data_IF_858628615945
#
_entry.id   IF_858628615945
#
_cell.length_a   1.000
_cell.length_b   1.000
_cell.length_c   1.000
_cell.angle_alpha   90.00
_cell.angle_beta   90.00
_cell.angle_gamma   90.00
#
_symmetry.space_group_name_H-M   'P 1'
#
loop_
_entity.id
_entity.type
_entity.pdbx_description
1 polymer ?
#
# COMPACT_ATOMS: atom_id res chain seq x y z
N UNK A 1 -68.76 -39.49 -17.83
CA UNK A 1 -69.46 -38.36 -18.05
C UNK A 1 -68.79 -37.49 -18.98
N UNK A 2 -69.10 -37.23 -20.41
CA UNK A 2 -68.44 -36.00 -21.41
C UNK A 2 -68.69 -34.94 -21.02
N UNK A 3 -67.78 -33.88 -20.77
CA UNK A 3 -68.39 -32.69 -20.65
C UNK A 3 -69.14 -31.72 -20.99
N UNK A 4 -70.18 -31.24 -21.26
CA UNK A 4 -70.73 -30.79 -22.48
C UNK A 4 -69.81 -29.20 -23.40
N UNK A 5 -70.20 -29.52 -24.34
CA UNK A 5 -69.29 -28.25 -25.27
C UNK A 5 -69.08 -27.24 -24.84
N UNK A 6 -70.54 -26.55 -23.74
CA UNK A 6 -70.39 -24.98 -23.21
C UNK A 6 -69.30 -25.22 -21.37
N UNK A 7 -69.53 -26.18 -21.68
CA UNK A 7 -68.80 -26.32 -19.65
C UNK A 7 -67.40 -26.39 -20.24
N UNK A 8 -66.52 -26.60 -21.10
CA UNK A 8 -65.20 -26.49 -21.55
C UNK A 8 -65.08 -25.44 -22.20
N UNK A 9 -65.76 -24.81 -23.19
CA UNK A 9 -65.92 -23.26 -23.17
C UNK A 9 -65.94 -22.15 -21.98
N UNK A 10 -66.22 -22.75 -21.14
CA UNK A 10 -66.42 -21.87 -19.84
C UNK A 10 -65.36 -22.10 -18.61
N UNK A 11 -64.83 -23.65 -19.16
CA UNK A 11 -63.34 -23.90 -18.12
C UNK A 11 -62.48 -23.06 -19.08
N UNK A 12 -62.26 -23.26 -20.32
CA UNK A 12 -60.87 -22.77 -20.91
C UNK A 12 -61.19 -21.10 -20.85
N UNK A 13 -62.14 -20.59 -20.85
CA UNK A 13 -62.83 -18.91 -20.46
C UNK A 13 -62.16 -18.63 -18.88
N UNK A 14 -62.09 -19.55 -17.86
CA UNK A 14 -61.60 -18.94 -16.67
C UNK A 14 -60.19 -19.80 -16.72
N UNK A 15 -59.06 -20.29 -17.73
CA UNK A 15 -57.68 -21.01 -17.94
C UNK A 15 -57.28 -19.39 -17.94
N UNK A 16 -57.98 -19.05 -19.32
CA UNK A 16 -57.31 -18.00 -20.21
C UNK A 16 -57.41 -16.72 -19.26
N UNK A 17 -58.91 -16.61 -18.40
CA UNK A 17 -58.86 -15.27 -17.52
C UNK A 17 -57.73 -15.27 -16.27
N UNK A 18 -57.74 -16.79 -15.92
CA UNK A 18 -56.55 -17.16 -14.77
C UNK A 18 -55.08 -16.76 -15.50
N UNK A 19 -54.83 -17.41 -16.47
CA UNK A 19 -53.33 -17.24 -16.71
C UNK A 19 -52.79 -15.52 -17.10
N UNK A 20 -54.18 -14.75 -17.81
CA UNK A 20 -53.80 -13.42 -18.21
C UNK A 20 -53.27 -12.69 -16.74
N UNK A 21 -54.62 -13.12 -15.63
CA UNK A 21 -54.13 -12.68 -14.38
C UNK A 21 -52.80 -12.48 -13.61
N UNK A 22 -52.10 -13.77 -13.95
CA UNK A 22 -51.21 -14.11 -13.68
C UNK A 22 -49.71 -13.75 -14.08
N UNK A 23 -50.07 -13.17 -15.51
CA UNK A 23 -49.12 -12.42 -16.03
C UNK A 23 -49.68 -11.00 -15.83
N UNK A 24 -50.30 -10.61 -15.29
CA UNK A 24 -50.64 -9.05 -15.00
C UNK A 24 -49.65 -9.28 -14.08
N UNK A 25 -50.16 -10.40 -12.84
CA UNK A 25 -49.32 -9.92 -11.57
C UNK A 25 -47.44 -10.08 -11.68
N UNK A 26 -47.33 -10.65 -12.40
CA UNK A 26 -45.76 -10.76 -12.80
C UNK A 26 -45.43 -9.49 -13.22
N UNK A 27 -45.73 -8.73 -13.91
CA UNK A 27 -45.74 -7.84 -15.39
C UNK A 27 -46.21 -6.47 -14.29
N UNK A 28 -46.77 -6.60 -12.87
CA UNK A 28 -47.03 -5.68 -11.98
C UNK A 28 -45.87 -5.27 -10.83
N UNK A 29 -45.15 -4.21 -11.56
CA UNK A 29 -43.79 -4.10 -10.25
C UNK A 29 -44.77 -3.53 -9.33
N UNK A 30 -43.92 -4.47 -8.18
CA UNK A 30 -44.43 -3.47 -6.77
C UNK A 30 -44.44 -1.73 -6.78
N UNK A 31 -45.35 -1.26 -6.33
CA UNK A 31 -45.25 -0.04 -5.71
C UNK A 31 -43.99 0.31 -5.03
N UNK A 32 -43.28 0.59 -5.97
CA UNK A 32 -41.89 1.28 -4.68
C UNK A 32 -42.23 2.15 -3.87
N UNK A 33 -41.62 1.88 -2.32
CA UNK A 33 -42.06 3.14 -1.32
C UNK A 33 -41.26 4.56 -1.90
N UNK A 34 -42.24 5.57 -1.61
CA UNK A 34 -41.99 7.18 -1.37
C UNK A 34 -40.45 6.97 -0.99
N UNK A 35 -39.85 8.33 -1.87
CA UNK A 35 -38.42 8.40 -1.43
C UNK A 35 -38.33 8.89 0.21
N UNK A 36 -37.69 8.37 1.42
CA UNK A 36 -37.42 8.85 2.59
C UNK A 36 -36.62 10.21 2.64
N UNK A 37 -37.45 11.34 2.50
CA UNK A 37 -37.19 13.00 2.73
C UNK A 37 -36.53 12.89 4.50
N UNK A 38 -37.03 12.41 5.00
CA UNK A 38 -36.54 12.99 6.63
C UNK A 38 -35.54 11.84 6.75
N UNK A 39 -35.20 10.83 6.57
CA UNK A 39 -34.23 9.87 6.56
C UNK A 39 -32.67 10.87 5.77
N UNK A 40 -33.04 11.41 4.63
CA UNK A 40 -32.18 12.25 4.16
C UNK A 40 -31.79 13.47 4.47
N UNK A 41 -32.59 13.76 5.52
CA UNK A 41 -32.48 15.19 6.66
C UNK A 41 -31.71 14.55 7.44
N UNK A 42 -32.21 13.42 8.32
CA UNK A 42 -31.47 12.92 9.63
C UNK A 42 -30.29 12.61 9.30
N UNK A 43 -29.66 12.11 8.53
CA UNK A 43 -28.40 11.35 7.83
C UNK A 43 -27.99 12.77 7.83
N UNK A 44 -28.19 13.72 6.76
CA UNK A 44 -27.09 14.92 6.62
C UNK A 44 -26.51 15.93 7.77
N UNK A 45 -27.92 16.48 8.52
CA UNK A 45 -27.55 17.03 9.60
C UNK A 45 -27.01 16.32 11.14
N UNK A 46 -26.53 15.01 10.98
CA UNK A 46 -26.58 14.56 12.20
C UNK A 46 -25.00 14.68 12.29
N UNK A 47 -24.48 15.53 13.99
CA UNK A 47 -22.76 15.64 14.07
C UNK A 47 -22.85 16.92 13.80
N UNK A 48 -23.56 17.91 12.60
CA UNK A 48 -23.56 19.38 12.22
C UNK A 48 -24.55 20.12 12.69
N UNK A 49 -25.86 19.91 13.41
CA UNK A 49 -26.42 20.67 13.68
C UNK A 49 -26.58 22.14 14.05
N UNK A 50 -25.64 22.54 14.60
CA UNK A 50 -24.83 23.52 15.04
C UNK A 50 -24.99 24.45 13.47
N UNK A 51 -24.54 23.69 12.55
CA UNK A 51 -23.79 24.12 11.66
C UNK A 51 -25.47 24.97 10.17
N UNK A 52 -26.45 24.47 10.51
CA UNK A 52 -27.73 24.56 9.93
C UNK A 52 -27.87 26.29 9.34
N UNK A 53 -27.81 26.07 8.22
CA UNK A 53 -28.22 27.58 8.05
C UNK A 53 -29.47 27.99 7.47
N UNK A 54 -30.39 26.92 6.69
CA UNK A 54 -31.89 26.96 6.91
C UNK A 54 -32.26 25.30 7.03
N UNK A 55 -33.69 25.76 7.55
CA UNK A 55 -34.57 24.95 8.50
C UNK A 55 -35.02 24.07 7.35
N UNK A 56 -34.65 22.22 8.33
CA UNK A 56 -34.74 20.59 7.35
C UNK A 56 -36.29 20.91 7.16
N UNK A 57 -37.08 21.64 7.90
CA UNK A 57 -38.95 22.05 7.81
C UNK A 57 -39.17 22.42 6.21
N UNK A 58 -38.58 23.13 5.47
CA UNK A 58 -38.67 23.91 4.47
C UNK A 58 -37.94 23.42 3.19
N UNK A 59 -37.71 22.14 3.55
CA UNK A 59 -37.07 21.32 2.33
C UNK A 59 -38.28 20.77 1.75
N UNK A 60 -37.98 21.10 0.16
CA UNK A 60 -39.03 20.92 -0.76
C UNK A 60 -38.07 20.26 -2.09
N UNK A 61 -37.73 19.21 -2.25
CA UNK A 61 -37.00 19.03 -3.22
C UNK A 61 -37.75 18.30 -4.19
N UNK A 62 -37.47 18.87 -5.54
CA UNK A 62 -38.46 18.98 -6.89
C UNK A 62 -37.51 17.75 -7.97
N UNK A 63 -36.79 16.92 -6.95
CA UNK A 63 -35.70 15.78 -7.34
C UNK A 63 -36.74 14.10 -7.81
N UNK A 64 -36.30 14.08 -8.95
CA UNK A 64 -37.37 12.79 -10.05
C UNK A 64 -36.11 11.33 -9.31
N UNK A 65 -35.74 11.35 -8.28
CA UNK A 65 -34.54 10.53 -7.30
C UNK A 65 -35.33 9.84 -6.60
N UNK A 66 -34.91 8.58 -6.18
CA UNK A 66 -35.24 7.56 -4.96
C UNK A 66 -33.96 7.32 -4.55
N UNK A 67 -32.95 7.49 -4.76
CA UNK A 67 -31.24 7.46 -4.47
C UNK A 67 -30.94 7.91 -3.16
N UNK A 68 -30.94 6.98 -2.24
CA UNK A 68 -30.41 7.61 -1.25
C UNK A 68 -29.73 8.52 -0.64
N UNK A 69 -28.48 8.30 -1.44
CA UNK A 69 -27.06 9.10 -1.32
C UNK A 69 -27.42 10.65 -2.48
N UNK A 70 -27.71 10.53 -3.48
CA UNK A 70 -28.76 11.55 -3.95
C UNK A 70 -29.34 12.61 -3.15
N UNK A 71 -30.10 12.08 -2.69
CA UNK A 71 -31.27 12.99 -1.52
C UNK A 71 -30.33 13.07 -0.25
N UNK A 72 -29.63 12.71 0.38
CA UNK A 72 -28.24 13.10 1.34
C UNK A 72 -27.98 13.99 0.95
N UNK A 73 -27.25 14.29 -0.29
CA UNK A 73 -26.45 15.43 -1.16
C UNK A 73 -27.33 16.25 -1.23
N UNK A 74 -28.58 16.56 -1.86
CA UNK A 74 -29.28 16.90 -1.80
C UNK A 74 -30.16 17.80 -0.82
N UNK A 75 -29.62 17.35 0.60
CA UNK A 75 -30.50 17.35 1.70
C UNK A 75 -29.29 18.61 2.00
N UNK A 76 -28.32 18.02 2.11
CA UNK A 76 -26.67 18.80 2.63
C UNK A 76 -26.58 19.82 1.70
N UNK A 77 -26.52 20.32 0.44
CA UNK A 77 -27.19 21.27 -0.26
C UNK A 77 -27.96 22.13 0.68
N UNK A 78 -29.42 21.97 0.70
CA UNK A 78 -30.43 22.37 1.42
C UNK A 78 -30.00 22.61 2.64
N UNK A 79 -29.30 22.34 3.70
CA UNK A 79 -28.99 22.64 4.96
C UNK A 79 -28.07 24.16 4.97
N UNK A 80 -27.17 22.99 4.50
CA UNK A 80 -25.94 24.23 4.91
C UNK A 80 -25.70 24.92 3.26
N UNK A 81 -25.96 24.67 2.21
CA UNK A 81 -25.43 25.24 0.82
C UNK A 81 -25.84 26.87 1.00
N UNK A 82 -24.88 27.90 0.90
CA UNK A 82 -25.20 29.46 0.92
C UNK A 82 -24.65 29.51 -0.51
N UNK A 83 -23.54 29.06 -0.78
CA UNK A 83 -22.72 29.01 -2.25
C UNK A 83 -22.79 27.75 -2.74
N UNK A 84 -22.18 27.57 -4.11
CA UNK A 84 -22.12 26.04 -5.10
C UNK A 84 -20.33 26.03 -4.07
N UNK A 85 -20.35 24.20 -4.12
CA UNK A 85 -19.59 23.61 -3.71
C UNK A 85 -19.12 22.39 -5.25
N UNK A 86 -17.71 22.47 -5.04
CA UNK A 86 -17.44 21.25 -5.73
C UNK A 86 -17.71 20.29 -5.51
N UNK A 87 -17.58 19.44 -6.64
CA UNK A 87 -17.96 18.36 -7.03
C UNK A 87 -17.21 16.92 -5.88
N UNK A 88 -16.05 17.40 -5.81
CA UNK A 88 -15.17 16.61 -4.87
C UNK A 88 -15.17 16.72 -3.42
N UNK A 89 -15.89 17.76 -2.96
CA UNK A 89 -16.63 18.02 -1.58
C UNK A 89 -17.60 17.47 -1.33
N UNK A 90 -18.20 17.13 -2.37
CA UNK A 90 -19.84 16.54 -2.67
C UNK A 90 -19.90 15.30 -2.12
N UNK A 91 -19.16 14.54 -2.71
CA UNK A 91 -18.77 12.85 -3.16
C UNK A 91 -19.01 12.73 -1.65
N UNK A 92 -18.72 13.06 -0.63
CA UNK A 92 -18.55 12.26 0.82
C UNK A 92 -19.94 11.94 1.18
N UNK A 93 -20.89 12.97 0.37
CA UNK A 93 -22.11 12.66 1.16
C UNK A 93 -23.31 11.40 0.29
N UNK A 94 -22.67 11.55 -1.09
CA UNK A 94 -22.79 10.20 -2.10
C UNK A 94 -22.46 9.09 -1.31
N UNK A 95 -21.08 8.60 -1.42
CA UNK A 95 -20.13 7.00 -1.23
C UNK A 95 -19.28 7.69 0.25
N UNK A 96 -19.23 7.02 1.48
CA UNK A 96 -18.17 7.39 2.11
C UNK A 96 -17.80 5.77 2.18
N UNK A 97 -17.95 4.68 1.41
CA UNK A 97 -17.30 3.50 1.63
C UNK A 97 -15.54 3.91 1.74
N UNK A 98 -15.29 2.83 2.28
CA UNK A 98 -13.71 2.70 2.47
C UNK A 98 -12.79 4.02 3.72
N UNK A 99 -13.77 4.95 3.98
CA UNK A 99 -13.46 5.82 4.66
C UNK A 99 -13.89 5.25 5.79
N UNK A 100 -12.74 6.09 6.95
CA UNK A 100 -12.50 6.04 8.27
C UNK A 100 -13.55 6.82 8.92
N UNK A 101 -13.93 7.07 10.31
CA UNK A 101 -15.10 7.74 10.83
C UNK A 101 -15.07 9.32 10.52
N UNK A 102 -13.47 9.56 11.26
CA UNK A 102 -12.77 10.35 11.29
C UNK A 102 -12.73 11.67 10.26
N UNK A 103 -12.22 10.56 9.00
CA UNK A 103 -11.84 11.17 7.66
C UNK A 103 -13.44 11.20 6.73
N UNK A 104 -14.51 11.03 7.21
CA UNK A 104 -16.00 11.50 7.16
C UNK A 104 -16.35 12.47 7.83
N UNK A 105 -16.04 12.64 8.87
CA UNK A 105 -16.68 13.62 9.65
C UNK A 105 -15.76 15.11 9.03
N UNK A 106 -14.55 14.47 8.85
CA UNK A 106 -13.61 16.03 8.12
C UNK A 106 -13.83 16.41 6.78
N UNK A 107 -14.20 15.75 6.15
CA UNK A 107 -14.75 15.94 4.55
C UNK A 107 -16.39 16.77 4.63
N UNK A 108 -17.17 15.80 5.37
CA UNK A 108 -18.31 16.98 5.36
C UNK A 108 -18.03 17.73 6.29
N UNK A 109 -17.16 18.61 7.26
CA UNK A 109 -16.98 19.64 8.03
C UNK A 109 -16.63 20.30 6.79
N UNK A 110 -15.65 19.95 5.57
CA UNK A 110 -15.02 20.93 5.01
C UNK A 110 -16.19 21.13 4.24
N UNK A 111 -16.98 20.34 3.54
CA UNK A 111 -17.66 20.81 2.60
C UNK A 111 -18.55 21.90 3.63
N UNK A 112 -18.91 21.98 4.40
CA UNK A 112 -20.11 22.72 5.33
C UNK A 112 -19.39 24.05 5.27
N UNK A 113 -18.05 24.21 5.82
CA UNK A 113 -17.26 25.08 5.59
C UNK A 113 -17.07 26.25 4.20
N UNK A 114 -17.31 25.11 3.34
CA UNK A 114 -17.25 25.96 1.83
C UNK A 114 -18.59 26.39 1.54
N UNK A 115 -19.76 25.39 1.87
CA UNK A 115 -20.67 25.79 1.33
C UNK A 115 -21.46 27.22 1.88
N UNK A 116 -21.45 27.21 3.65
CA UNK A 116 -22.00 28.53 4.31
C UNK A 116 -20.60 29.89 4.12
N UNK A 117 -19.79 29.49 3.04
CA UNK A 117 -18.41 31.09 2.92
C UNK A 117 -17.56 30.92 4.03
N UNK A 118 -17.68 29.90 4.69
CA UNK A 118 -16.47 29.79 5.82
C UNK A 118 -15.04 29.90 5.59
N UNK A 119 -14.14 29.39 6.21
CA UNK A 119 -12.61 29.86 5.88
C UNK A 119 -12.05 28.32 5.92
N UNK A 120 -12.39 27.61 4.84
CA UNK A 120 -11.77 26.02 4.91
C UNK A 120 -10.33 25.70 5.69
N UNK A 121 -9.43 26.94 5.32
CA UNK A 121 -8.28 26.93 6.33
C UNK A 121 -8.60 27.11 7.43
N UNK A 122 -9.41 27.68 8.27
CA UNK A 122 -9.70 27.71 9.73
C UNK A 122 -10.09 26.15 10.02
N UNK A 123 -11.01 25.47 9.38
CA UNK A 123 -11.70 24.74 9.04
C UNK A 123 -10.85 22.94 9.31
N UNK A 124 -9.53 23.53 9.06
CA UNK A 124 -8.75 22.20 9.81
C UNK A 124 -7.75 21.87 8.20
N UNK A 125 -7.97 22.40 6.72
CA UNK A 125 -7.32 22.63 5.86
C UNK A 125 -6.16 22.71 5.77
N UNK A 126 -5.77 23.55 6.61
CA UNK A 126 -4.68 24.17 7.33
C UNK A 126 -3.44 23.15 7.00
N UNK A 127 -3.80 21.94 8.19
CA UNK A 127 -2.95 20.97 8.04
C UNK A 127 -2.00 20.33 6.88
N UNK A 128 -2.77 20.40 5.74
CA UNK A 128 -2.69 19.89 4.19
C UNK A 128 -1.94 20.54 3.66
N UNK A 129 -2.96 21.99 3.38
CA UNK A 129 -2.69 22.99 2.48
C UNK A 129 -2.62 24.56 2.93
N UNK A 130 -1.55 25.03 1.94
CA UNK A 130 -1.40 26.00 2.38
C UNK A 130 -2.84 27.00 1.81
N UNK A 131 -2.93 28.62 1.88
CA UNK A 131 -3.85 29.28 1.54
C UNK A 131 -3.95 29.73 0.33
N UNK A 132 -3.27 29.76 -0.84
CA UNK A 132 -3.21 29.63 -1.85
C UNK A 132 -3.40 28.31 -2.49
N UNK A 133 -3.08 27.03 -1.92
CA UNK A 133 -3.33 25.75 -1.93
C UNK A 133 -5.19 25.49 -2.16
N UNK A 134 -5.08 26.16 -0.96
CA UNK A 134 -6.71 26.27 -0.52
C UNK A 134 -8.00 26.83 -1.50
N UNK A 135 -7.54 28.10 -1.53
CA UNK A 135 -8.00 28.47 -3.51
C UNK A 135 -7.74 28.04 -4.55
N UNK A 136 -6.84 27.01 -4.85
CA UNK A 136 -6.58 26.00 -5.80
C UNK A 136 -7.51 24.72 -5.84
N UNK A 137 -7.56 24.38 -4.45
CA UNK A 137 -8.47 22.90 -4.17
C UNK A 137 -9.87 23.11 -4.52
N UNK A 138 -10.62 24.56 -4.31
CA UNK A 138 -11.95 24.98 -4.26
C UNK A 138 -12.21 24.86 -5.73
N UNK A 139 -11.07 25.20 -6.39
CA UNK A 139 -11.16 25.69 -7.94
C UNK A 139 -10.33 24.11 -8.92
N UNK A 140 -10.67 23.41 -8.66
CA UNK A 140 -9.91 22.01 -9.78
C UNK A 140 -10.19 22.30 -10.82
N UNK A 141 -8.95 21.31 -11.62
CA UNK A 141 -9.09 21.68 -13.13
C UNK A 141 -9.79 20.49 -13.74
N UNK A 142 -10.82 20.67 -14.15
CA UNK A 142 -11.99 19.48 -14.67
C UNK A 142 -12.49 18.46 -13.50
N UNK A 143 -13.40 17.51 -13.57
CA UNK A 143 -13.67 16.77 -12.66
C UNK A 143 -12.64 15.72 -11.61
N UNK A 144 -12.60 15.71 -10.34
CA UNK A 144 -11.58 15.32 -10.00
C UNK A 144 -11.95 14.71 -8.52
N UNK A 145 -11.52 13.41 -8.01
CA UNK A 145 -11.56 13.04 -6.31
C UNK A 145 -11.19 14.03 -5.53
N UNK A 146 -11.69 13.31 -4.62
CA UNK A 146 -10.90 14.73 -2.95
C UNK A 146 -9.65 14.48 -3.24
N UNK A 147 -8.91 13.29 -3.18
CA UNK A 147 -7.21 13.28 -3.00
C UNK A 147 -6.72 13.87 -4.18
N UNK A 148 -7.44 13.57 -5.58
CA UNK A 148 -6.47 14.04 -7.08
C UNK A 148 -6.92 15.62 -6.59
N UNK A 149 -7.82 16.53 -6.17
CA UNK A 149 -8.07 17.91 -6.11
C UNK A 149 -6.93 18.45 -4.97
N UNK A 150 -6.90 18.42 -3.89
CA UNK A 150 -5.69 18.00 -2.73
C UNK A 150 -4.71 18.13 -3.80
N UNK A 151 -3.85 16.99 -4.42
CA UNK A 151 -2.73 16.81 -5.28
C UNK A 151 -2.62 18.06 -6.30
N UNK A 152 -3.32 18.15 -7.25
CA UNK A 152 -3.46 19.32 -8.18
C UNK A 152 -3.08 20.39 -7.75
N UNK A 153 -4.51 20.51 -6.63
CA UNK A 153 -3.37 22.17 -6.04
C UNK A 153 -2.33 22.34 -5.34
N UNK A 154 -1.33 21.06 -4.67
CA UNK A 154 -0.40 21.27 -4.34
C UNK A 154 0.71 21.23 -5.68
N UNK A 155 -0.02 20.86 -6.61
CA UNK A 155 1.08 20.59 -7.76
C UNK A 155 1.07 21.94 -8.11
N UNK A 156 -0.09 22.87 -8.66
CA UNK A 156 -0.56 24.29 -8.94
C UNK A 156 0.71 25.27 -8.36
N UNK A 157 0.74 24.85 -7.21
CA UNK A 157 2.13 25.56 -6.63
C UNK A 157 3.67 25.28 -7.11
N UNK A 158 3.78 24.71 -7.84
CA UNK A 158 5.06 24.28 -8.05
C UNK A 158 5.31 24.47 -9.71
N UNK A 159 4.46 24.12 -10.82
CA UNK A 159 4.10 24.07 -12.18
C UNK A 159 2.96 24.86 -12.39
N UNK A 160 2.79 25.63 -13.69
CA UNK A 160 1.63 25.71 -14.36
C UNK A 160 1.42 24.82 -15.24
N UNK A 161 2.35 23.96 -16.00
CA UNK A 161 1.71 22.82 -16.46
C UNK A 161 0.32 22.07 -16.24
N UNK A 162 -1.04 22.25 -16.94
CA UNK A 162 -2.26 21.38 -16.23
C UNK A 162 -2.15 20.21 -16.23
N UNK A 163 -1.42 19.69 -17.39
CA UNK A 163 -1.50 17.87 -18.12
C UNK A 163 -0.07 17.14 -16.65
N UNK A 164 0.53 18.09 -16.49
CA UNK A 164 1.48 17.48 -15.32
C UNK A 164 0.96 17.32 -14.04
N UNK A 165 0.02 18.77 -14.03
CA UNK A 165 -0.50 18.94 -12.72
C UNK A 165 -1.35 17.44 -12.23
N UNK A 166 -2.87 17.49 -13.53
CA UNK A 166 -2.98 15.93 -13.54
C UNK A 166 -2.37 14.74 -13.21
N UNK A 167 -1.27 15.04 -14.21
CA UNK A 167 -0.32 13.14 -13.69
C UNK A 167 -0.17 13.30 -13.10
N UNK A 168 0.23 13.97 -11.78
CA UNK A 168 0.89 13.87 -10.30
C UNK A 168 -0.46 13.72 -9.76
N UNK A 169 -1.56 14.77 -9.61
CA UNK A 169 -3.05 14.05 -8.77
C UNK A 169 -3.29 12.88 -9.20
N UNK A 170 -3.57 12.08 -10.46
CA UNK A 170 -3.88 10.33 -10.64
C UNK A 170 -2.90 9.81 -10.21
N UNK A 171 -1.46 9.91 -10.21
CA UNK A 171 -0.57 9.12 -9.53
C UNK A 171 -0.39 8.49 -8.17
N UNK A 172 0.19 7.66 -7.84
CA UNK A 172 0.30 7.16 -6.44
C UNK A 172 1.11 7.88 -5.47
N UNK A 173 0.94 9.18 -5.60
CA UNK A 173 1.34 10.20 -4.83
C UNK A 173 -0.20 10.58 -4.35
N UNK A 174 -1.17 10.26 -4.90
CA UNK A 174 -2.38 10.83 -4.41
C UNK A 174 -3.04 9.69 -3.66
N UNK A 175 -2.60 8.58 -3.72
CA UNK A 175 -2.84 7.46 -2.56
C UNK A 175 -2.27 6.96 -1.30
N UNK A 176 -0.70 8.47 -1.36
CA UNK A 176 -0.23 8.68 -0.12
C UNK A 176 -1.08 8.39 1.39
N UNK A 177 -0.35 7.61 2.27
CA UNK A 177 -1.04 7.43 3.76
C UNK A 177 -0.83 9.37 3.87
N UNK A 178 -1.58 9.76 4.51
CA UNK A 178 -1.31 11.36 5.30
C UNK A 178 -0.87 11.71 6.66
N UNK A 179 0.08 10.66 6.69
CA UNK A 179 0.77 10.83 7.95
C UNK A 179 2.39 10.83 7.28
N UNK A 180 2.10 10.57 5.79
CA UNK A 180 3.73 10.96 5.17
C UNK A 180 3.40 12.07 4.08
N UNK A 181 2.42 13.05 4.34
CA UNK A 181 1.99 13.89 3.03
C UNK A 181 2.99 14.97 3.08
N UNK A 182 4.00 14.94 4.20
CA UNK A 182 4.70 16.25 3.86
C UNK A 182 6.14 15.86 3.01
N UNK A 183 6.75 14.35 2.97
CA UNK A 183 7.48 14.05 2.05
C UNK A 183 6.52 13.69 0.94
N UNK A 184 5.57 13.18 0.68
CA UNK A 184 5.08 12.55 -0.52
C UNK A 184 4.84 14.52 -1.70
N UNK A 185 4.88 15.37 -0.94
CA UNK A 185 4.69 16.79 -1.11
C UNK A 185 6.10 17.15 -1.85
N UNK A 186 7.61 16.62 -1.33
CA UNK A 186 8.74 17.17 -1.84
C UNK A 186 8.57 15.95 -2.88
N UNK A 187 8.28 14.33 -3.03
CA UNK A 187 8.22 14.01 -4.03
C UNK A 187 7.31 14.64 -5.63
N UNK A 188 6.13 15.22 -5.33
CA UNK A 188 5.23 15.88 -6.18
C UNK A 188 5.94 17.65 -6.81
N UNK A 189 7.04 17.88 -5.20
CA UNK A 189 7.41 19.29 -6.24
C UNK A 189 8.91 18.59 -6.94
N UNK A 190 9.49 17.46 -6.30
CA UNK A 190 10.46 16.92 -7.17
C UNK A 190 10.18 16.66 -9.05
N UNK A 191 8.31 15.61 -9.13
CA UNK A 191 8.19 15.15 -10.24
C UNK A 191 7.65 16.68 -11.17
N UNK A 192 7.08 17.85 -10.41
CA UNK A 192 6.91 19.45 -11.39
C UNK A 192 8.41 19.70 -11.76
N UNK A 193 9.63 19.57 -10.95
CA UNK A 193 10.87 19.95 -11.68
C UNK A 193 11.54 19.17 -12.74
N UNK A 194 11.31 17.95 -12.65
CA UNK A 194 11.50 16.76 -13.30
C UNK A 194 10.87 16.03 -13.97
N UNK A 195 9.72 16.92 -15.09
CA UNK A 195 8.49 16.08 -15.96
C UNK A 195 8.77 14.83 -16.13
N UNK A 196 8.01 13.48 -15.79
CA UNK A 196 7.90 12.31 -17.13
C UNK A 196 6.61 11.63 -17.00
N UNK A 197 6.35 10.56 -17.44
CA UNK A 197 5.44 9.69 -17.50
C UNK A 197 4.40 9.33 -16.31
N UNK A 198 2.82 9.43 -16.17
CA UNK A 198 2.44 8.97 -15.31
C UNK A 198 2.97 7.37 -14.90
N UNK A 199 3.07 6.71 -15.69
CA UNK A 199 3.34 5.39 -15.64
C UNK A 199 4.97 5.69 -14.91
N UNK A 200 5.60 6.18 -14.90
CA UNK A 200 7.20 6.41 -14.07
C UNK A 200 7.11 7.15 -13.40
N UNK A 201 6.10 7.88 -13.18
CA UNK A 201 5.78 8.36 -11.72
C UNK A 201 5.61 7.08 -10.90
N UNK A 202 4.51 6.17 -11.26
CA UNK A 202 4.32 5.25 -10.15
C UNK A 202 5.39 4.28 -10.13
N UNK A 203 5.60 4.06 -11.00
CA UNK A 203 7.08 2.97 -10.75
C UNK A 203 8.01 3.64 -10.01
N UNK A 204 8.48 4.81 -9.79
CA UNK A 204 9.05 5.34 -9.13
C UNK A 204 8.99 5.76 -7.98
N UNK A 205 7.52 5.77 -7.74
CA UNK A 205 6.54 6.12 -6.28
C UNK A 205 6.64 4.77 -5.67
N UNK A 206 6.91 3.78 -6.20
CA UNK A 206 6.49 2.07 -5.58
C UNK A 206 8.54 1.83 -5.35
N UNK A 207 9.27 2.19 -5.56
CA UNK A 207 10.62 1.94 -5.54
C UNK A 207 10.72 3.21 -4.12
N UNK A 208 10.18 4.25 -4.01
CA UNK A 208 10.38 5.40 -3.07
C UNK A 208 9.94 5.22 -1.84
N UNK A 209 8.69 4.56 -1.98
CA UNK A 209 7.88 3.84 -0.81
C UNK A 209 8.84 2.94 -0.57
N UNK A 210 8.98 1.87 -0.74
CA UNK A 210 9.90 0.58 -0.82
C UNK A 210 11.59 1.01 0.36
N UNK A 211 12.02 2.41 -0.25
CA UNK A 211 13.03 3.08 0.00
C UNK A 211 12.62 3.99 1.51
N UNK A 212 11.68 4.18 1.57
CA UNK A 212 11.37 5.01 2.88
C UNK A 212 11.32 4.10 3.77
N UNK A 213 10.45 2.97 3.38
CA UNK A 213 9.90 2.37 4.71
C UNK A 213 11.02 1.72 5.16
N UNK A 214 12.62 1.07 4.85
CA UNK A 214 13.49 1.08 5.24
C UNK A 214 14.39 1.99 6.02
N UNK A 215 14.71 3.12 5.14
CA UNK A 215 15.27 4.20 5.52
C UNK A 215 14.73 5.77 5.96
N UNK A 216 13.97 5.88 6.98
CA UNK A 216 12.92 7.27 6.91
C UNK A 216 13.89 8.69 7.08
N UNK A 217 15.10 8.15 6.70
CA UNK A 217 15.95 9.52 6.56
C UNK A 217 15.89 10.23 4.90
N UNK A 218 15.15 8.64 3.89
CA UNK A 218 15.93 9.27 2.29
C UNK A 218 14.93 10.32 1.88
N UNK A 219 15.77 11.05 1.32
CA UNK A 219 15.18 12.24 0.66
C UNK A 219 15.49 12.01 -0.74
N UNK A 220 14.36 13.15 -1.37
CA UNK A 220 14.76 13.37 -3.14
C UNK A 220 15.68 14.58 -3.15
N UNK A 221 15.97 15.46 -2.47
CA UNK A 221 16.83 16.72 -2.41
C UNK A 221 17.86 16.56 -3.07
N UNK A 222 18.01 17.36 -3.78
CA UNK A 222 19.74 17.11 -4.68
C UNK A 222 19.47 15.85 -5.56
N UNK A 223 18.51 15.14 -5.55
CA UNK A 223 18.33 13.87 -6.89
C UNK A 223 18.22 14.74 -8.19
N UNK A 224 18.51 13.91 -9.32
CA UNK A 224 17.74 14.13 -10.42
C UNK A 224 16.80 12.61 -10.70
N UNK A 225 16.68 12.65 -11.84
CA UNK A 225 15.78 11.71 -12.32
C UNK A 225 16.28 10.12 -12.92
N UNK A 226 17.58 10.96 -13.56
CA UNK A 226 18.21 10.05 -14.28
C UNK A 226 18.88 8.91 -12.80
N UNK A 227 19.23 9.66 -12.11
CA UNK A 227 19.80 9.00 -10.27
C UNK A 227 18.73 7.65 -9.89
N UNK A 228 17.39 8.40 -10.04
CA UNK A 228 16.46 7.73 -9.52
C UNK A 228 15.93 6.48 -9.81
N UNK A 229 16.21 7.29 -11.63
CA UNK A 229 16.00 5.41 -12.40
C UNK A 229 17.23 4.58 -12.20
N UNK A 230 18.51 4.67 -12.45
CA UNK A 230 19.36 4.24 -12.14
C UNK A 230 19.12 3.08 -10.66
N UNK A 231 18.97 3.62 -9.12
CA UNK A 231 18.31 2.74 -8.42
C UNK A 231 17.17 2.44 -8.28
N UNK A 232 16.47 2.44 -9.09
CA UNK A 232 14.63 1.60 -9.69
C UNK A 232 14.87 0.80 -10.55
N UNK A 233 16.16 1.02 -10.96
CA UNK A 233 16.54 -0.23 -12.02
C UNK A 233 17.25 -1.39 -11.73
N UNK A 234 17.92 -0.79 -10.78
CA UNK A 234 18.76 -1.55 -9.28
C UNK A 234 17.87 -2.55 -8.66
N UNK A 235 17.12 -1.83 -8.15
CA UNK A 235 15.76 -2.32 -7.58
C UNK A 235 14.97 -3.84 -7.91
N UNK A 236 14.53 -3.43 -9.31
CA UNK A 236 14.16 -4.16 -9.89
C UNK A 236 14.41 -5.18 -10.50
N UNK A 237 15.92 -5.16 -11.02
CA UNK A 237 16.79 -6.74 -11.15
C UNK A 237 17.06 -6.78 -9.65
N UNK A 238 17.00 -6.73 -8.48
CA UNK A 238 16.71 -7.39 -7.36
C UNK A 238 15.67 -8.31 -7.41
N UNK A 239 14.38 -7.55 -7.23
CA UNK A 239 12.95 -8.11 -7.68
C UNK A 239 13.34 -9.15 -8.35
N UNK A 240 13.61 -8.78 -9.71
CA UNK A 240 13.49 -10.48 -10.48
C UNK A 240 14.23 -11.42 -9.97
N UNK A 241 15.54 -11.09 -9.29
CA UNK A 241 16.28 -12.33 -8.87
C UNK A 241 15.82 -13.11 -7.87
N UNK A 242 15.10 -12.03 -6.76
CA UNK A 242 13.93 -12.72 -5.62
C UNK A 242 13.37 -13.53 -6.03
N UNK A 243 12.20 -13.36 -7.24
CA UNK A 243 11.90 -14.03 -7.40
C UNK A 243 11.94 -15.34 -8.55
N UNK A 244 13.12 -15.28 -8.94
CA UNK A 244 13.62 -16.12 -9.35
C UNK A 244 13.89 -17.26 -8.45
N UNK A 245 14.65 -16.90 -7.89
CA UNK A 245 15.00 -17.85 -6.19
C UNK A 245 14.11 -17.73 -5.72
N UNK A 246 12.76 -17.66 -5.65
CA UNK A 246 11.07 -18.16 -4.85
C UNK A 246 11.09 -19.01 -4.98
N UNK A 247 10.68 -18.62 -7.39
CA UNK A 247 9.79 -19.53 -7.82
C UNK A 247 11.29 -21.03 -7.78
N UNK A 248 12.51 -21.03 -8.37
CA UNK A 248 13.04 -22.17 -7.16
C UNK A 248 12.86 -22.99 -6.42
N UNK A 249 12.26 -22.30 -5.11
CA UNK A 249 12.06 -22.55 -3.98
C UNK A 249 10.90 -23.82 -3.73
N UNK A 250 9.93 -22.63 -4.52
CA UNK A 250 8.62 -23.74 -4.65
C UNK A 250 8.63 -24.78 -5.97
N UNK A 251 9.62 -25.03 -6.63
CA UNK A 251 9.87 -26.06 -7.31
C UNK A 251 10.06 -27.05 -5.89
N UNK A 252 10.93 -27.11 -5.62
CA UNK A 252 11.83 -27.73 -4.58
C UNK A 252 10.75 -28.12 -3.43
N UNK A 253 9.85 -27.44 -3.02
CA UNK A 253 9.13 -27.37 -1.86
C UNK A 253 8.00 -28.71 -2.54
N UNK A 254 7.28 -28.17 -3.75
CA UNK A 254 6.27 -29.11 -4.33
C UNK A 254 7.09 -30.71 -4.68
N UNK A 255 8.21 -30.47 -5.02
CA UNK A 255 9.08 -31.98 -5.25
C UNK A 255 9.17 -32.53 -3.76
N UNK A 256 9.45 -32.11 -2.64
CA UNK A 256 9.39 -32.66 -1.77
C UNK A 256 8.33 -33.22 -1.23
N UNK A 257 7.30 -32.36 -1.09
CA UNK A 257 5.65 -32.88 -0.96
C UNK A 257 5.04 -34.10 -1.30
N UNK A 258 5.77 -34.44 -2.73
CA UNK A 258 5.28 -35.51 -3.56
C UNK A 258 5.93 -37.18 -2.94
N UNK A 259 6.75 -36.59 -2.66
CA UNK A 259 7.59 -37.92 -1.58
C UNK A 259 7.02 -37.96 -0.13
N UNK A 260 6.86 -36.84 0.37
CA UNK A 260 6.40 -36.38 1.49
C UNK A 260 4.54 -37.19 2.15
N UNK A 261 5.08 -38.23 2.87
CA UNK A 261 3.81 -39.00 3.33
C UNK A 261 2.90 -38.35 4.33
N UNK A 262 3.37 -37.11 4.82
CA UNK A 262 2.71 -35.80 5.20
C UNK A 262 2.33 -34.64 5.08
N UNK A 263 1.73 -33.74 4.95
CA UNK A 263 1.47 -32.27 4.67
C UNK A 263 2.42 -31.78 5.41
N UNK A 264 3.35 -31.21 4.65
CA UNK A 264 4.42 -30.11 5.79
C UNK A 264 4.23 -28.46 5.13
N UNK A 265 3.97 -27.69 6.29
CA UNK A 265 3.68 -26.63 6.09
C UNK A 265 4.29 -25.81 4.95
N UNK A 266 4.13 -25.42 4.47
CA UNK A 266 5.20 -24.76 3.92
C UNK A 266 5.80 -23.27 4.19
N UNK A 267 7.35 -23.58 4.52
CA UNK A 267 7.64 -22.79 5.65
C UNK A 267 8.27 -21.41 4.41
N UNK A 268 8.07 -20.12 4.63
CA UNK A 268 8.41 -19.01 4.13
C UNK A 268 10.30 -18.68 3.45
N UNK A 269 10.89 -20.03 4.36
CA UNK A 269 12.30 -20.17 4.30
C UNK A 269 12.53 -21.27 3.89
N UNK A 270 14.05 -21.48 3.22
CA UNK A 270 14.59 -22.85 3.14
C UNK A 270 15.13 -23.18 4.11
N UNK A 271 14.77 -24.87 4.57
CA UNK A 271 15.42 -25.57 6.24
C UNK A 271 16.74 -25.27 6.73
N UNK A 272 17.72 -24.65 5.40
CA UNK A 272 19.23 -23.98 5.93
C UNK A 272 20.00 -25.66 6.77
N UNK A 273 20.46 -25.09 7.29
CA UNK A 273 21.69 -26.27 7.78
C UNK A 273 21.32 -26.24 9.43
N UNK A 274 21.65 -27.49 10.12
CA UNK A 274 20.97 -27.93 11.36
C UNK A 274 22.11 -26.76 12.32
N UNK A 275 22.43 -25.93 12.19
CA UNK A 275 23.49 -25.38 13.19
C UNK A 275 22.41 -23.66 13.19
N UNK A 276 22.79 -23.36 14.80
CA UNK A 276 22.11 -22.19 15.43
C UNK A 276 22.99 -21.26 15.40
N UNK A 277 22.02 -19.71 15.23
CA UNK A 277 22.66 -18.76 15.02
C UNK A 277 23.75 -18.39 16.01
N UNK A 278 24.99 -17.57 16.07
CA UNK A 278 26.06 -17.43 16.88
C UNK A 278 25.64 -16.00 17.32
N UNK A 279 26.40 -15.49 18.62
CA UNK A 279 26.61 -14.26 19.39
C UNK A 279 27.57 -14.01 19.90
N UNK A 280 28.49 -12.85 20.35
CA UNK A 280 29.42 -12.62 21.04
C UNK A 280 29.78 -11.50 21.09
N UNK A 281 29.83 -11.37 22.40
CA UNK A 281 30.63 -9.85 22.84
C UNK A 281 31.54 -9.37 23.12
N UNK A 282 32.67 -9.06 23.21
CA UNK A 282 33.84 -8.72 23.30
C UNK A 282 33.72 -8.35 25.15
N UNK A 283 33.49 -7.42 25.65
CA UNK A 283 33.15 -6.58 26.70
C UNK A 283 31.62 -7.57 28.05
N UNK A 284 32.04 -7.67 28.86
CA UNK A 284 31.60 -8.50 29.74
C UNK A 284 30.61 -7.85 30.79
N UNK A 285 30.63 -6.45 30.79
CA UNK A 285 30.16 -5.17 31.20
C UNK A 285 28.45 -5.00 30.68
N UNK A 286 27.24 -5.15 31.81
CA UNK A 286 25.85 -5.62 31.24
C UNK A 286 25.38 -4.15 31.08
N UNK A 287 25.84 -3.13 30.80
CA UNK A 287 26.14 -1.84 30.38
C UNK A 287 26.66 -1.63 28.96
N UNK A 288 27.31 -2.52 28.33
CA UNK A 288 28.45 -2.45 26.98
C UNK A 288 27.36 -2.63 25.86
N UNK A 289 25.61 -2.55 26.13
CA UNK A 289 25.06 -2.99 24.76
C UNK A 289 25.39 -2.49 23.73
N UNK A 290 26.57 -1.97 23.14
CA UNK A 290 26.96 -1.42 22.21
C UNK A 290 27.97 -2.26 21.34
N UNK A 291 28.48 -3.50 21.60
CA UNK A 291 29.49 -4.27 20.81
C UNK A 291 29.39 -5.68 21.05
N UNK A 292 28.75 -5.92 20.04
CA UNK A 292 28.46 -7.48 19.67
C UNK A 292 28.60 -7.94 18.39
N UNK A 293 29.31 -9.38 17.63
CA UNK A 293 29.33 -9.89 16.47
C UNK A 293 27.94 -11.33 16.90
N UNK A 294 27.56 -11.15 15.52
CA UNK A 294 26.53 -11.96 15.39
C UNK A 294 26.76 -12.70 13.94
N UNK A 295 26.74 -13.86 13.95
CA UNK A 295 26.72 -14.86 13.06
C UNK A 295 25.18 -15.25 12.48
N UNK A 296 24.67 -14.96 11.37
CA UNK A 296 23.29 -15.69 11.34
C UNK A 296 23.36 -16.24 9.72
N UNK A 297 22.56 -17.29 9.45
CA UNK A 297 22.06 -17.95 8.61
C UNK A 297 21.05 -17.11 7.36
N UNK A 298 21.70 -16.87 6.43
CA UNK A 298 21.05 -16.84 5.01
C UNK A 298 19.53 -17.67 3.95
N UNK A 299 18.27 -17.68 4.62
CA UNK A 299 17.52 -18.68 4.36
C UNK A 299 16.32 -18.30 3.85
N UNK A 300 16.85 -17.05 2.95
CA UNK A 300 15.32 -16.29 2.05
C UNK A 300 16.43 -15.65 1.08
N UNK A 301 15.44 -15.77 -0.02
CA UNK A 301 15.75 -14.89 -1.27
C UNK A 301 15.97 -13.60 -1.04
N UNK A 302 15.69 -12.46 -0.29
CA UNK A 302 15.42 -11.60 0.26
C UNK A 302 17.11 -11.00 0.77
N UNK A 303 17.28 -12.28 1.56
CA UNK A 303 18.33 -12.09 2.54
C UNK A 303 19.75 -12.16 1.95
N UNK A 304 19.68 -13.16 0.59
CA UNK A 304 20.74 -13.57 -0.10
C UNK A 304 21.43 -12.48 -1.14
N UNK A 305 20.25 -11.92 -1.54
CA UNK A 305 20.35 -10.67 -2.84
C UNK A 305 20.47 -9.63 -1.99
N UNK A 306 20.16 -9.45 -0.62
CA UNK A 306 20.89 -7.74 0.46
C UNK A 306 21.91 -8.44 0.81
N UNK A 307 22.24 -9.44 1.00
CA UNK A 307 23.97 -9.80 1.08
C UNK A 307 25.21 -9.04 0.09
N UNK A 308 24.24 -9.80 -1.28
CA UNK A 308 25.06 -9.73 -2.22
C UNK A 308 25.20 -8.38 -2.57
N UNK A 309 24.19 -7.65 -2.93
CA UNK A 309 24.67 -6.44 -2.90
C UNK A 309 24.95 -5.17 -2.09
N UNK A 310 25.13 -5.68 -0.54
CA UNK A 310 25.53 -4.99 0.55
C UNK A 310 27.45 -5.46 0.58
N UNK A 311 27.81 -6.76 0.39
CA UNK A 311 29.25 -7.26 0.07
C UNK A 311 29.64 -7.09 -0.89
N UNK A 312 29.38 -6.73 -2.06
CA UNK A 312 29.16 -6.61 -3.65
C UNK A 312 29.97 -7.49 -4.24
N UNK A 313 29.11 -9.28 -3.70
CA UNK A 313 29.66 -10.25 -4.48
C UNK A 313 27.96 -10.93 -4.87
N UNK A 314 28.44 -12.18 -5.13
CA UNK A 314 27.26 -12.64 -6.23
C UNK A 314 26.85 -14.30 -5.64
N UNK A 315 26.71 -13.96 -3.63
CA UNK A 315 26.42 -15.01 -3.34
C UNK A 315 24.74 -15.36 -3.69
N UNK A 316 23.74 -14.68 -3.62
CA UNK A 316 22.52 -14.97 -4.16
C UNK A 316 22.24 -16.26 -5.58
N UNK A 317 23.54 -16.56 -6.57
CA UNK A 317 24.01 -17.25 -7.62
C UNK A 317 24.01 -19.18 -6.79
N UNK A 318 24.29 -18.81 -5.06
CA UNK A 318 24.16 -20.02 -4.46
C UNK A 318 22.94 -20.33 -4.15
N UNK A 319 21.59 -19.89 -4.52
CA UNK A 319 20.11 -20.10 -3.75
C UNK A 319 19.71 -21.59 -4.26
N UNK A 320 19.92 -22.14 -5.29
CA UNK A 320 19.81 -23.33 -5.67
C UNK A 320 20.48 -24.80 -4.77
N UNK A 321 21.67 -24.15 -4.40
CA UNK A 321 22.39 -25.02 -3.37
C UNK A 321 21.93 -25.22 -2.10
N UNK A 322 21.97 -24.43 -1.66
CA UNK A 322 20.98 -23.56 -0.34
C UNK A 322 19.61 -24.37 -0.54
N UNK A 323 18.88 -24.35 -1.41
CA UNK A 323 17.65 -24.81 -1.30
C UNK A 323 17.23 -26.37 -1.30
N UNK A 324 18.86 -27.23 -2.15
CA UNK A 324 18.96 -28.36 -2.41
C UNK A 324 20.09 -28.67 -0.94
N UNK A 325 19.94 -27.91 0.08
CA UNK A 325 20.56 -28.26 1.44
C UNK A 325 22.28 -28.76 1.00
N UNK A 326 22.74 -28.59 -0.14
CA UNK A 326 23.95 -28.92 -0.72
C UNK A 326 25.42 -27.79 -0.51
N UNK A 327 24.52 -26.47 0.28
CA UNK A 327 25.31 -25.41 0.67
C UNK A 327 24.43 -24.65 2.34
N UNK A 328 25.24 -23.88 2.83
CA UNK A 328 24.47 -23.08 3.55
C UNK A 328 25.52 -21.73 3.44
N UNK A 329 24.55 -20.50 3.51
CA UNK A 329 25.53 -19.55 3.88
C UNK A 329 25.45 -18.34 4.99
N UNK A 330 26.23 -17.72 5.02
CA UNK A 330 26.35 -17.35 6.91
C UNK A 330 26.65 -15.78 6.82
N UNK A 331 26.41 -14.76 7.13
CA UNK A 331 26.80 -13.69 7.64
C UNK A 331 27.32 -13.19 8.65
N UNK A 332 28.28 -13.13 8.99
CA UNK A 332 29.29 -12.50 10.37
C UNK A 332 28.62 -10.70 9.98
N UNK A 333 28.58 -10.06 11.29
CA UNK A 333 27.73 -9.11 11.60
C UNK A 333 28.42 -8.44 12.54
N UNK A 334 28.97 -7.12 12.57
CA UNK A 334 29.50 -6.66 13.74
C UNK A 334 28.35 -5.21 14.56
N UNK A 335 27.40 -5.53 15.57
CA UNK A 335 26.82 -4.43 16.18
C UNK A 335 27.29 -3.28 16.86
N UNK A 336 28.05 -2.17 16.16
CA UNK A 336 28.38 -1.08 17.15
C UNK A 336 27.57 0.09 17.78
N UNK A 337 27.66 1.04 18.45
CA UNK A 337 26.95 2.26 18.64
C UNK A 337 25.52 1.93 18.27
N UNK A 338 24.76 0.86 17.30
CA UNK A 338 23.09 0.74 17.24
C UNK A 338 23.59 0.91 15.71
N UNK A 339 24.65 1.00 14.90
CA UNK A 339 25.01 0.70 13.65
C UNK A 339 25.08 -1.38 13.41
N UNK A 340 24.57 -1.55 12.53
CA UNK A 340 25.27 -3.15 11.45
C UNK A 340 26.00 -2.87 10.60
N UNK A 341 27.40 -3.54 10.90
CA UNK A 341 28.27 -3.48 9.30
C UNK A 341 28.38 -5.18 9.68
N UNK A 342 28.37 -5.51 7.82
CA UNK A 342 28.91 -7.00 7.83
C UNK A 342 30.12 -7.24 7.75
N UNK A 343 30.53 -7.81 7.91
CA UNK A 343 32.01 -8.20 7.44
C UNK A 343 32.35 -9.37 6.68
N UNK A 344 31.98 -10.57 7.05
CA UNK A 344 32.14 -11.35 6.36
C UNK A 344 30.97 -12.47 5.99
N UNK A 345 30.76 -12.88 4.58
CA UNK A 345 30.00 -13.89 4.03
C UNK A 345 30.76 -15.24 3.71
N UNK A 346 30.28 -16.24 4.61
CA UNK A 346 30.78 -17.66 4.29
C UNK A 346 29.72 -18.86 3.93
N UNK A 347 30.35 -19.61 2.92
CA UNK A 347 29.65 -20.37 2.65
C UNK A 347 30.62 -21.98 3.23
N UNK A 348 29.10 -22.61 3.90
CA UNK A 348 29.57 -24.43 4.19
C UNK A 348 28.70 -25.18 3.46
N UNK A 349 29.63 -26.19 3.16
CA UNK A 349 29.25 -27.45 2.30
C UNK A 349 28.04 -27.90 3.39
N UNK A 350 28.00 -29.52 3.33
CA UNK A 350 26.97 -29.97 3.89
C UNK A 350 27.71 -30.58 4.95
N UNK A 351 28.75 -30.96 5.25
CA UNK A 351 29.94 -31.23 6.33
C UNK A 351 30.30 -30.41 7.44
N UNK A 352 29.85 -29.14 7.26
CA UNK A 352 30.12 -27.73 7.96
C UNK A 352 31.53 -27.61 7.85
N UNK A 353 32.24 -28.05 6.52
CA UNK A 353 33.52 -27.20 6.22
C UNK A 353 32.91 -25.61 5.50
N UNK A 354 33.72 -24.70 6.22
CA UNK A 354 33.83 -23.58 5.19
C UNK A 354 34.72 -23.47 3.91
N UNK A 355 33.97 -23.99 2.63
CA UNK A 355 33.96 -23.66 1.35
C UNK A 355 34.85 -22.03 0.76
N UNK A 356 34.15 -21.10 1.46
CA UNK A 356 34.56 -19.70 0.81
C UNK A 356 34.03 -19.16 1.87
N UNK A 357 35.05 -17.92 2.58
CA UNK A 357 34.90 -17.05 3.32
C UNK A 357 35.31 -15.76 2.60
N UNK A 358 34.69 -14.85 2.02
CA UNK A 358 35.07 -13.53 1.94
C UNK A 358 34.23 -12.35 2.76
N UNK A 359 34.84 -10.70 2.49
CA UNK A 359 34.56 -9.79 2.83
C UNK A 359 34.01 -8.87 1.64
N UNK A 360 33.70 -7.68 2.10
CA UNK A 360 33.22 -6.88 1.42
C UNK A 360 33.71 -6.86 -0.14
N UNK A 361 33.23 -6.41 -1.44
CA UNK A 361 34.16 -7.12 -2.72
C UNK A 361 34.81 -8.44 -2.89
N UNK A 362 34.63 -8.94 -2.59
CA UNK A 362 35.64 -10.59 -2.54
C UNK A 362 36.82 -10.44 -1.54
N UNK A 363 37.14 -9.40 -0.86
CA UNK A 363 38.43 -9.25 -0.12
C UNK A 363 38.57 -10.92 1.24
N UNK A 364 39.90 -11.01 1.34
CA UNK A 364 40.05 -11.47 1.96
C UNK A 364 39.36 -11.68 3.72
N UNK A 365 39.23 -11.78 4.58
CA UNK A 365 38.86 -12.00 5.98
C UNK A 365 40.38 -11.11 6.25
N UNK A 366 39.96 -9.89 7.40
CA UNK A 366 40.86 -9.09 8.17
C UNK A 366 41.71 -10.30 9.31
N UNK A 367 42.46 -10.18 10.08
CA UNK A 367 43.28 -10.59 11.35
C UNK A 367 42.18 -10.61 12.63
N UNK A 368 41.72 -9.53 12.56
CA UNK A 368 40.64 -9.93 14.06
C UNK A 368 39.28 -10.04 13.58
N UNK A 369 38.88 -10.30 12.24
CA UNK A 369 37.67 -10.94 11.69
C UNK A 369 37.53 -12.60 11.71
N UNK A 370 38.79 -12.79 11.13
CA UNK A 370 39.36 -14.52 11.55
C UNK A 370 39.36 -14.55 12.58
N UNK A 371 40.00 -14.16 13.73
CA UNK A 371 39.60 -14.58 15.69
C UNK A 371 38.27 -14.53 15.53
N UNK A 372 37.46 -13.94 15.60
CA UNK A 372 36.27 -13.65 15.56
C UNK A 372 35.52 -14.83 14.77
N UNK A 373 35.37 -15.67 13.56
CA UNK A 373 35.34 -16.69 12.89
C UNK A 373 35.50 -17.97 13.26
N UNK A 374 37.23 -17.79 14.26
CA UNK A 374 37.85 -18.95 14.66
C UNK A 374 36.39 -19.31 15.95
N UNK A 375 36.54 -18.02 16.90
CA UNK A 375 35.39 -18.76 17.79
C UNK A 375 34.43 -19.08 17.58
N UNK A 376 34.00 -18.14 16.18
CA UNK A 376 32.43 -19.28 16.11
C UNK A 376 32.35 -20.43 15.98
N UNK A 377 33.94 -20.85 14.76
CA UNK A 377 33.94 -22.20 14.39
C UNK A 377 34.22 -23.13 15.60
N UNK A 378 34.92 -23.08 16.24
CA UNK A 378 35.08 -23.75 17.47
C UNK A 378 33.87 -23.72 18.45
N UNK A 379 32.59 -22.98 18.23
CA UNK A 379 31.44 -23.07 19.19
C UNK A 379 30.49 -23.66 18.28
N UNK A 380 30.55 -23.91 17.17
CA UNK A 380 29.66 -24.36 15.98
C UNK A 380 30.63 -25.92 15.59
N UNK A 381 31.38 -25.81 15.86
CA UNK A 381 32.07 -27.64 15.17
C UNK A 381 32.43 -27.51 13.87
N UNK A 382 32.43 -26.11 13.35
CA UNK A 382 33.37 -25.98 11.37
C UNK A 382 34.67 -26.11 11.30
N UNK A 383 35.07 -26.87 10.28
CA UNK A 383 36.31 -26.96 9.85
C UNK A 383 36.04 -25.82 8.99
N UNK A 384 37.40 -25.01 9.34
CA UNK A 384 38.06 -23.68 8.85
C UNK A 384 38.89 -24.39 7.48
N UNK A 385 39.01 -24.07 6.49
CA UNK A 385 40.26 -24.20 5.80
C UNK A 385 41.60 -23.59 6.04
N UNK A 386 42.71 -24.27 6.01
CA UNK A 386 43.95 -23.77 6.09
C UNK A 386 44.31 -22.61 5.44
N UNK A 387 45.04 -21.62 6.21
CA UNK A 387 44.95 -20.24 5.32
C UNK A 387 46.09 -20.59 4.47
#
# INVERSE_FOLDING_TARGET
>A
MAKSSIARRQEAERARVEAYKLTLRCAARPTRPPPDLHNAIGEARCGFEADIIREPESWKPQLKTRDAARLRLAAARHLFGRYPVPSHLEQVWIDASGLGHDEIVRRKAWYIAAAGGGSLYKAGASALLSRREVHAFLNPLGQVGFDEAIWQAIARSYTDDHALMSRIARSRIARAPRGEHAFWREAAQFFCAQPTTAEEIDDLCDYIAHRRRRERTFSLKGRTLAALRRLMAEWHRDLAVIARIEAARRRADMARQRVATREVELAAHWPGAQLTDWSWSPSAKPFAKRDEYLVTQLRTAEDLVAESRAMRHCVSSYATRCIAGHASIWSLRHRHGGATQRLLTIELDRQHRAVQVRGFANRAAHKDERRVLERWATARGINLPET
#
